data_IF_327864751078
#
_entry.id   IF_327864751078
#
_cell.length_a   1.000
_cell.length_b   1.000
_cell.length_c   1.000
_cell.angle_alpha   90.00
_cell.angle_beta   90.00
_cell.angle_gamma   90.00
#
_symmetry.space_group_name_H-M   'P 1'
#
loop_
_entity.id
_entity.type
_entity.pdbx_description
1 polymer ?
#
# COMPACT_ATOMS: atom_id res chain seq x y z
N UNK A 1 9.67 26.75 12.73
CA UNK A 1 7.93 26.42 12.33
C UNK A 1 6.88 28.04 13.48
N UNK A 2 8.23 27.98 14.44
CA UNK A 2 7.27 29.08 15.35
C UNK A 2 7.05 30.34 14.43
N UNK A 3 8.16 30.76 13.57
CA UNK A 3 8.03 32.06 12.41
C UNK A 3 7.37 31.55 11.09
N UNK A 4 5.94 30.44 11.15
CA UNK A 4 5.57 30.39 9.58
C UNK A 4 5.82 29.37 9.16
N UNK A 5 7.07 28.61 9.72
CA UNK A 5 7.55 27.46 8.67
C UNK A 5 8.80 27.63 8.09
N UNK A 6 9.49 26.86 7.05
CA UNK A 6 10.78 27.08 6.59
C UNK A 6 11.00 26.01 6.01
N UNK A 7 11.85 26.30 5.03
CA UNK A 7 12.96 25.06 4.10
C UNK A 7 14.19 24.61 4.90
N UNK A 8 14.19 23.32 5.53
CA UNK A 8 15.09 22.63 6.26
C UNK A 8 16.10 22.02 5.11
N UNK A 9 17.49 22.58 4.93
CA UNK A 9 17.83 22.13 3.62
C UNK A 9 19.09 20.97 4.53
N UNK A 10 19.50 19.57 3.27
CA UNK A 10 19.44 18.67 4.02
C UNK A 10 20.99 18.74 3.08
N UNK A 11 22.22 19.03 3.54
CA UNK A 11 23.70 19.75 2.10
C UNK A 11 23.75 17.83 1.64
N UNK A 12 24.68 18.05 0.71
CA UNK A 12 25.37 16.55 -0.06
C UNK A 12 26.49 16.01 1.10
N UNK A 13 26.43 15.17 1.20
CA UNK A 13 27.15 14.31 2.49
C UNK A 13 25.94 13.28 2.63
N UNK A 14 26.70 12.21 4.18
CA UNK A 14 26.36 11.50 4.74
C UNK A 14 25.75 11.80 6.12
N UNK A 15 24.43 11.44 6.49
CA UNK A 15 24.21 12.53 7.62
C UNK A 15 23.22 11.18 8.80
N UNK A 16 23.46 11.35 10.13
CA UNK A 16 22.92 9.79 10.75
C UNK A 16 21.43 10.47 11.80
N UNK A 17 20.54 9.79 11.48
CA UNK A 17 19.47 10.56 12.44
C UNK A 17 18.41 9.54 13.15
N UNK A 18 17.94 9.90 13.72
CA UNK A 18 16.64 8.99 14.64
C UNK A 18 15.57 9.38 13.42
N UNK A 19 14.49 9.42 14.68
CA UNK A 19 12.71 9.51 13.89
C UNK A 19 12.42 11.50 13.43
N UNK A 20 12.78 11.40 11.98
CA UNK A 20 12.50 12.92 12.07
C UNK A 20 10.76 13.21 12.07
N UNK A 21 10.51 14.16 12.64
CA UNK A 21 8.97 14.48 12.83
C UNK A 21 8.94 15.98 12.07
N UNK A 22 8.23 15.67 11.16
CA UNK A 22 8.11 17.15 10.77
C UNK A 22 6.43 18.15 11.02
N UNK A 23 6.87 19.41 11.29
CA UNK A 23 5.97 19.84 11.57
C UNK A 23 5.51 20.91 10.01
N UNK A 24 4.15 21.91 10.93
CA UNK A 24 3.43 22.33 9.55
C UNK A 24 4.16 23.57 9.08
N UNK A 25 3.94 23.76 7.53
CA UNK A 25 4.61 24.71 6.86
C UNK A 25 5.77 24.27 6.74
N UNK A 26 6.91 23.35 7.26
CA UNK A 26 8.14 22.86 7.11
C UNK A 26 8.50 21.98 5.52
N UNK A 27 9.34 22.20 4.81
CA UNK A 27 9.51 21.29 3.74
C UNK A 27 11.25 20.88 4.50
N UNK A 28 11.38 19.72 4.65
CA UNK A 28 12.58 18.98 4.78
C UNK A 28 13.06 18.55 3.60
N UNK A 29 14.00 19.06 2.87
CA UNK A 29 14.67 19.27 1.75
C UNK A 29 15.93 18.58 1.69
N UNK A 30 16.16 17.35 0.52
CA UNK A 30 17.54 16.31 0.96
C UNK A 30 18.22 16.74 -0.85
N UNK A 31 19.05 17.52 -0.64
CA UNK A 31 19.93 18.45 -2.02
C UNK A 31 20.59 16.87 -2.57
N UNK A 32 21.18 16.82 -4.23
CA UNK A 32 21.17 15.94 -4.73
C UNK A 32 23.17 15.54 -3.88
N UNK A 33 22.72 14.14 -3.82
CA UNK A 33 24.50 14.29 -3.28
C UNK A 33 24.12 13.64 -1.29
N UNK A 34 23.11 14.40 -1.01
CA UNK A 34 22.40 13.95 0.84
C UNK A 34 22.72 12.58 0.84
N UNK A 35 22.97 11.93 1.69
CA UNK A 35 22.23 10.70 2.00
C UNK A 35 21.81 10.58 3.71
N UNK A 36 20.78 10.06 3.60
CA UNK A 36 20.23 10.30 4.96
C UNK A 36 19.88 9.02 5.66
N UNK A 37 20.76 8.84 6.81
CA UNK A 37 20.57 7.49 7.22
C UNK A 37 20.13 7.66 8.76
N UNK A 38 18.87 6.69 8.94
CA UNK A 38 18.33 6.52 9.78
C UNK A 38 18.95 5.44 10.67
N UNK A 39 19.08 5.60 11.94
CA UNK A 39 19.33 4.77 12.69
C UNK A 39 18.42 3.66 13.38
N UNK A 40 19.05 2.04 13.84
CA UNK A 40 18.53 1.12 14.04
C UNK A 40 18.12 0.77 15.24
N UNK A 41 18.00 1.61 16.27
CA UNK A 41 18.27 1.52 17.57
C UNK A 41 16.65 2.35 17.89
N UNK A 42 15.96 1.06 18.92
CA UNK A 42 14.86 1.36 19.03
C UNK A 42 14.44 3.06 20.08
N UNK A 43 15.37 3.21 20.83
CA UNK A 43 15.32 4.51 21.86
C UNK A 43 14.96 6.08 20.45
N UNK A 44 15.67 5.80 19.94
CA UNK A 44 16.16 6.69 18.77
C UNK A 44 14.29 7.12 18.27
N UNK A 45 13.44 6.23 18.41
CA UNK A 45 12.00 6.62 18.04
C UNK A 45 10.87 6.52 19.28
N UNK A 46 11.80 6.69 20.50
CA UNK A 46 10.45 6.95 21.18
C UNK A 46 10.41 8.05 21.57
N UNK A 47 9.48 8.90 22.14
CA UNK A 47 8.32 8.09 22.69
C UNK A 47 7.37 7.67 21.55
N UNK A 48 6.96 6.34 21.64
CA UNK A 48 6.03 5.54 20.69
C UNK A 48 4.94 6.84 20.30
N UNK A 49 4.59 6.54 19.15
CA UNK A 49 3.24 7.26 18.25
C UNK A 49 2.50 6.47 18.12
N UNK A 50 1.20 7.74 18.19
CA UNK A 50 -0.18 6.63 17.08
C UNK A 50 0.23 6.54 15.53
N UNK A 51 0.10 5.12 15.06
CA UNK A 51 0.59 4.57 14.23
C UNK A 51 -0.70 3.62 13.72
N UNK A 52 -0.23 3.53 12.47
CA UNK A 52 -1.13 2.06 11.75
C UNK A 52 -0.59 1.03 11.53
N UNK A 53 -0.65 -0.42 11.59
CA UNK A 53 -0.01 -1.43 11.18
C UNK A 53 -0.73 -2.40 10.73
N UNK A 54 -0.30 -2.72 9.68
CA UNK A 54 -1.68 -3.78 8.70
C UNK A 54 -2.96 -3.23 8.63
N UNK A 55 -3.33 -1.88 8.62
CA UNK A 55 -4.74 -1.67 8.84
C UNK A 55 -5.17 -1.76 10.31
N UNK A 56 -4.59 -1.45 11.12
CA UNK A 56 -4.90 -1.31 12.73
C UNK A 56 -4.59 -0.33 13.44
N UNK A 57 -5.08 0.20 14.37
CA UNK A 57 -4.13 1.20 15.26
C UNK A 57 -3.24 0.70 16.23
N UNK A 58 -2.32 1.22 16.60
CA UNK A 58 -1.57 1.15 17.30
C UNK A 58 -0.20 2.10 17.75
N UNK A 59 -0.11 1.63 18.89
CA UNK A 59 1.47 3.22 19.49
C UNK A 59 2.75 1.84 19.82
N UNK A 60 3.46 2.65 18.18
CA UNK A 60 4.95 2.14 18.28
C UNK A 60 5.79 3.19 17.91
N UNK A 61 6.87 2.33 17.01
CA UNK A 61 7.72 3.10 16.60
C UNK A 61 7.15 4.48 15.26
N UNK A 62 6.20 3.89 14.83
CA UNK A 62 5.53 5.30 13.55
C UNK A 62 6.49 4.97 12.90
N UNK A 63 7.04 5.75 12.42
CA UNK A 63 7.86 5.71 11.04
C UNK A 63 9.10 6.64 11.23
N UNK A 64 9.91 6.33 10.01
CA UNK A 64 11.68 6.84 10.11
C UNK A 64 11.12 8.55 9.75
N UNK A 65 10.49 8.78 8.99
CA UNK A 65 9.97 10.29 8.78
C UNK A 65 8.44 10.67 8.79
N UNK A 66 8.42 11.02 10.04
CA UNK A 66 6.87 11.21 10.96
C UNK A 66 6.10 12.19 10.64
N UNK A 67 4.96 12.54 10.59
CA UNK A 67 3.92 13.61 10.69
C UNK A 67 2.66 13.17 11.57
N UNK A 68 2.56 13.94 12.24
CA UNK A 68 0.96 14.06 12.94
C UNK A 68 -0.05 15.00 13.40
N UNK A 69 -1.20 15.40 12.65
CA UNK A 69 -2.04 16.15 12.60
C UNK A 69 -1.02 18.07 12.65
N UNK A 70 -0.66 17.67 11.23
CA UNK A 70 0.57 18.69 10.61
C UNK A 70 -0.28 19.27 9.20
N UNK A 71 -0.09 20.52 9.00
CA UNK A 71 -0.63 20.66 7.39
C UNK A 71 0.47 21.48 6.51
N UNK A 72 0.57 21.52 5.25
CA UNK A 72 1.47 21.82 4.42
C UNK A 72 3.48 20.94 4.38
N UNK A 73 3.12 20.41 4.46
CA UNK A 73 4.35 19.80 5.33
C UNK A 73 4.84 19.15 3.59
N UNK A 74 6.12 18.77 3.50
CA UNK A 74 6.93 18.50 2.31
C UNK A 74 8.32 17.71 2.50
N UNK A 75 8.38 17.10 1.86
CA UNK A 75 9.88 16.12 2.19
C UNK A 75 10.65 16.17 0.13
N UNK A 76 11.34 16.60 0.06
CA UNK A 76 11.54 16.93 -1.46
C UNK A 76 13.40 17.35 -1.79
N UNK A 77 13.81 17.02 -2.87
CA UNK A 77 14.88 16.88 -3.56
C UNK A 77 15.08 15.86 -4.34
N UNK A 78 16.94 15.67 -4.53
CA UNK A 78 17.13 14.15 -5.26
C UNK A 78 18.46 13.59 -4.09
N UNK A 79 18.15 13.88 -3.37
CA UNK A 79 18.79 13.01 -2.32
C UNK A 79 18.28 11.60 -1.91
N UNK A 80 18.98 10.57 -0.71
CA UNK A 80 18.37 9.84 -0.79
C UNK A 80 18.08 9.82 0.92
N UNK A 81 17.28 8.96 1.34
CA UNK A 81 16.49 7.98 2.47
C UNK A 81 16.83 6.79 2.63
N UNK A 82 17.76 6.57 3.60
CA UNK A 82 18.63 5.00 4.06
C UNK A 82 18.06 4.52 4.78
N UNK A 83 17.21 3.48 5.27
CA UNK A 83 16.81 3.15 6.52
C UNK A 83 18.06 2.12 6.95
N UNK A 84 18.07 1.56 8.21
CA UNK A 84 18.81 0.83 8.99
C UNK A 84 18.79 -1.01 8.24
N UNK A 85 19.59 -1.79 8.16
CA UNK A 85 19.57 -2.82 7.71
C UNK A 85 18.98 -4.09 8.88
N UNK A 86 18.48 -5.10 8.50
CA UNK A 86 17.83 -6.03 9.08
C UNK A 86 18.90 -6.84 10.12
N UNK A 87 19.68 -6.35 10.38
CA UNK A 87 20.53 -6.72 11.64
C UNK A 87 20.71 -5.92 12.86
N UNK A 88 19.75 -4.80 12.71
CA UNK A 88 20.05 -3.65 13.80
C UNK A 88 18.76 -4.50 15.03
N UNK A 89 18.67 -3.19 15.85
CA UNK A 89 17.76 -3.83 17.65
C UNK A 89 16.12 -3.87 16.81
N UNK A 90 15.90 -3.02 15.94
CA UNK A 90 14.36 -2.59 15.55
C UNK A 90 13.98 -4.08 14.83
N UNK A 91 14.92 -4.44 13.92
CA UNK A 91 14.56 -5.72 13.01
C UNK A 91 14.47 -7.23 13.99
N UNK A 92 15.41 -7.37 15.08
CA UNK A 92 15.62 -8.11 15.95
C UNK A 92 14.58 -8.25 16.87
N UNK A 93 13.75 -7.43 17.34
CA UNK A 93 12.40 -6.82 18.85
C UNK A 93 11.17 -6.69 18.00
N UNK A 94 11.60 -7.13 16.84
CA UNK A 94 9.98 -7.23 16.13
C UNK A 94 8.54 -8.02 16.90
N UNK A 95 7.58 -7.50 16.24
CA UNK A 95 6.75 -8.34 17.21
C UNK A 95 6.28 -9.39 15.87
N UNK A 96 6.30 -10.66 15.98
CA UNK A 96 6.11 -11.54 15.35
C UNK A 96 4.64 -12.60 15.41
N UNK A 97 3.62 -12.09 16.24
CA UNK A 97 2.32 -12.08 16.29
C UNK A 97 1.73 -11.78 15.21
N UNK A 98 0.59 -12.23 15.05
CA UNK A 98 -0.24 -11.55 14.09
C UNK A 98 -1.21 -10.57 14.76
N UNK A 99 -1.55 -9.63 13.83
CA UNK A 99 -2.27 -8.08 14.51
C UNK A 99 -3.69 -8.28 15.07
N UNK A 100 -4.33 -9.32 14.09
CA UNK A 100 -5.51 -10.20 14.93
C UNK A 100 -5.48 -10.34 16.59
N UNK A 101 -4.60 -11.26 16.15
CA UNK A 101 -3.92 -12.03 17.99
C UNK A 101 -3.77 -10.55 18.85
N UNK A 102 -3.25 -9.82 18.10
CA UNK A 102 -2.68 -8.81 19.23
C UNK A 102 -3.97 -7.79 19.57
N UNK A 103 -5.09 -7.48 18.66
CA UNK A 103 -6.29 -6.94 18.66
C UNK A 103 -6.87 -7.60 20.01
N UNK A 104 -7.06 -8.92 19.61
CA UNK A 104 -7.83 -9.82 21.13
C UNK A 104 -7.17 -9.38 22.34
N UNK A 105 -5.79 -9.09 22.03
CA UNK A 105 -5.69 -9.32 23.45
C UNK A 105 -5.59 -7.90 23.60
N UNK A 106 -5.47 -7.00 22.97
CA UNK A 106 -5.56 -5.45 23.60
C UNK A 106 -6.95 -4.89 22.82
N UNK A 107 -7.90 -4.90 23.23
CA UNK A 107 -9.30 -4.51 22.40
C UNK A 107 -9.48 -3.06 22.32
N UNK A 108 -8.45 -2.12 23.56
CA UNK A 108 -8.72 -0.73 23.58
C UNK A 108 -7.36 -0.24 22.88
N UNK A 109 -7.32 0.59 22.31
CA UNK A 109 -5.70 1.14 21.02
C UNK A 109 -5.29 1.55 22.06
N UNK A 110 -5.60 2.50 23.52
CA UNK A 110 -4.86 3.41 24.06
C UNK A 110 -4.37 2.20 24.48
N UNK A 111 -3.84 1.05 25.15
CA UNK A 111 -3.32 -0.50 25.31
C UNK A 111 -2.53 -1.09 24.54
N UNK A 112 -2.61 -0.53 23.37
CA UNK A 112 -1.68 -1.81 22.25
C UNK A 112 -0.72 -0.84 21.97
N UNK A 113 0.75 -0.90 22.61
CA UNK A 113 1.74 -0.08 23.54
C UNK A 113 2.68 -1.54 22.97
N UNK A 114 3.51 -0.99 22.06
CA UNK A 114 4.93 -1.71 21.55
C UNK A 114 5.67 -0.87 21.62
N UNK A 115 6.58 -0.65 22.20
CA UNK A 115 7.66 -0.02 22.89
C UNK A 115 9.08 -0.26 22.94
N UNK A 116 9.33 -1.77 22.83
CA UNK A 116 10.25 -2.27 22.99
C UNK A 116 10.94 -2.26 24.66
N UNK A 117 10.19 -1.97 25.87
CA UNK A 117 10.06 -1.62 27.02
C UNK A 117 9.85 -3.23 27.81
N UNK A 118 10.48 -3.20 29.18
CA UNK A 118 9.82 -4.60 30.19
C UNK A 118 9.38 -5.65 29.06
N UNK A 119 10.73 -5.97 28.32
CA UNK A 119 9.84 -7.50 27.34
C UNK A 119 9.23 -7.10 26.34
N UNK A 120 8.41 -6.26 26.20
CA UNK A 120 7.96 -5.74 24.69
C UNK A 120 8.40 -5.75 23.36
N UNK A 121 8.02 -6.59 22.48
CA UNK A 121 8.40 -5.87 20.99
C UNK A 121 8.08 -4.65 20.44
N UNK A 122 8.51 -4.17 19.17
CA UNK A 122 8.06 -3.88 18.52
C UNK A 122 7.57 -3.65 17.20
N UNK A 123 6.81 -2.83 16.91
CA UNK A 123 6.01 -3.21 15.38
C UNK A 123 6.84 -2.39 14.22
N UNK A 124 7.12 -3.04 13.28
CA UNK A 124 8.44 -2.63 12.41
C UNK A 124 7.79 -0.70 11.95
N UNK A 125 8.48 0.13 11.87
CA UNK A 125 8.25 1.45 11.25
C UNK A 125 8.12 1.62 9.67
N UNK A 126 7.19 2.19 9.74
CA UNK A 126 7.19 2.53 8.06
C UNK A 126 7.98 3.76 7.79
N UNK A 127 8.64 3.87 6.61
CA UNK A 127 9.38 4.62 6.04
C UNK A 127 8.83 5.84 6.01
N UNK A 128 8.24 6.45 5.67
CA UNK A 128 7.61 7.87 5.49
C UNK A 128 6.31 7.71 5.63
N UNK A 129 5.55 8.37 6.71
CA UNK A 129 4.55 8.12 7.36
C UNK A 129 3.78 9.62 7.64
N UNK A 130 3.17 10.38 7.27
CA UNK A 130 2.07 11.74 7.54
C UNK A 130 1.06 10.73 7.81
N UNK A 131 0.12 11.19 9.33
CA UNK A 131 -0.81 10.75 9.63
C UNK A 131 -1.52 12.09 9.68
N UNK A 132 -2.83 11.90 10.00
CA UNK A 132 -3.94 13.00 9.97
C UNK A 132 -3.39 14.48 9.54
N UNK A 133 -2.63 14.43 8.07
CA UNK A 133 -1.93 15.59 7.67
C UNK A 133 -3.05 16.14 6.37
N UNK A 134 -2.42 17.31 5.77
CA UNK A 134 -3.19 17.89 5.01
C UNK A 134 -2.46 18.81 4.15
N UNK A 135 -2.00 18.77 2.98
CA UNK A 135 -1.42 19.24 1.70
C UNK A 135 -0.32 18.58 1.98
N UNK A 136 0.33 17.64 1.91
CA UNK A 136 1.23 16.85 1.93
C UNK A 136 2.11 16.58 0.34
N UNK A 137 3.57 16.88 0.46
CA UNK A 137 4.12 17.05 -0.98
C UNK A 137 5.06 16.29 -0.54
N UNK A 138 5.40 15.09 -1.37
CA UNK A 138 6.69 14.28 -1.61
C UNK A 138 7.57 14.14 -2.25
N UNK A 139 8.52 14.73 -2.90
CA UNK A 139 9.03 14.93 -4.57
C UNK A 139 10.67 14.42 -4.52
N UNK A 140 10.75 13.40 -5.43
CA UNK A 140 11.93 13.74 -6.30
C UNK A 140 13.00 12.51 -5.33
N UNK A 141 12.59 12.54 -4.49
CA UNK A 141 13.44 11.51 -2.99
C UNK A 141 13.83 9.86 -3.92
N UNK A 142 14.63 9.19 -3.35
CA UNK A 142 15.01 8.23 -3.35
C UNK A 142 15.01 7.56 -2.22
N UNK A 143 14.57 6.51 -1.40
CA UNK A 143 14.08 5.41 -0.72
C UNK A 143 14.80 4.33 -0.98
N UNK A 144 15.83 4.18 -0.02
CA UNK A 144 16.13 2.54 -0.04
C UNK A 144 16.62 1.85 1.17
N UNK A 145 16.13 0.16 0.94
CA UNK A 145 16.05 -0.75 2.24
C UNK A 145 15.51 -0.24 3.35
N UNK A 146 14.01 -0.24 3.00
CA UNK A 146 13.01 -0.42 4.44
C UNK A 146 12.78 -1.24 4.95
N UNK A 147 12.50 -1.43 6.04
CA UNK A 147 12.36 -1.94 7.37
C UNK A 147 10.55 -2.76 6.67
N UNK A 148 10.09 -2.03 6.31
CA UNK A 148 7.97 -2.45 6.22
C UNK A 148 8.09 -1.60 5.26
N UNK A 149 6.47 -1.19 4.72
CA UNK A 149 6.24 0.07 4.15
C UNK A 149 6.99 1.44 3.70
N UNK A 150 7.01 1.44 2.70
CA UNK A 150 7.82 2.29 1.99
C UNK A 150 7.07 4.09 2.67
N UNK A 151 6.22 4.11 1.14
CA UNK A 151 5.45 5.66 1.86
C UNK A 151 3.54 5.14 2.18
N UNK A 152 3.53 5.67 3.37
CA UNK A 152 2.26 5.29 4.13
C UNK A 152 1.57 6.28 4.33
N UNK A 153 0.76 7.71 3.71
CA UNK A 153 -0.03 7.96 4.25
C UNK A 153 -0.79 7.71 4.82
N UNK A 154 -1.15 7.94 6.00
CA UNK A 154 -2.83 7.57 6.62
C UNK A 154 -3.54 8.94 7.53
N UNK A 155 -5.05 8.78 6.92
CA UNK A 155 -6.12 9.95 7.47
C UNK A 155 -5.65 11.40 6.90
N UNK A 156 -4.69 10.73 5.44
CA UNK A 156 -4.95 12.78 4.95
C UNK A 156 -5.47 12.59 3.89
N UNK A 157 -5.55 14.44 3.91
CA UNK A 157 -6.55 14.73 2.93
C UNK A 157 -4.78 15.97 2.28
N UNK A 158 -5.39 15.31 0.48
CA UNK A 158 -4.65 16.26 -0.15
C UNK A 158 -2.83 15.75 -0.34
N UNK A 159 -2.72 14.88 -1.06
CA UNK A 159 -1.21 14.43 -1.06
C UNK A 159 -0.65 14.25 -2.34
N UNK A 160 0.31 14.62 -2.34
CA UNK A 160 1.12 14.73 -3.85
C UNK A 160 2.22 13.48 -3.67
N UNK A 161 2.36 12.79 -4.65
CA UNK A 161 4.08 12.08 -4.39
C UNK A 161 3.98 11.95 -6.09
N UNK A 162 5.36 12.27 -6.21
CA UNK A 162 6.06 12.83 -7.40
C UNK A 162 6.95 12.37 -7.64
N UNK A 163 7.65 11.70 -8.76
CA UNK A 163 9.25 11.92 -9.13
C UNK A 163 9.94 10.88 -8.10
N UNK A 164 9.36 10.41 -7.32
CA UNK A 164 9.98 9.08 -6.27
C UNK A 164 10.59 7.96 -6.78
N UNK A 165 11.55 7.49 -6.30
CA UNK A 165 12.08 5.93 -6.14
C UNK A 165 12.18 5.44 -5.25
N UNK A 166 11.37 4.14 -5.32
CA UNK A 166 11.61 3.26 -4.13
C UNK A 166 12.96 1.85 -4.46
N UNK A 167 13.90 1.94 -3.89
CA UNK A 167 14.85 0.48 -4.05
C UNK A 167 14.97 -0.02 -2.79
N UNK A 168 13.58 -1.03 -2.42
CA UNK A 168 13.27 -1.97 -1.55
C UNK A 168 13.28 -3.02 -1.46
N UNK A 169 13.41 -3.79 -2.31
CA UNK A 169 13.79 -5.33 -3.20
C UNK A 169 14.92 -6.01 -2.34
N UNK A 170 14.60 -5.92 -1.20
CA UNK A 170 14.94 -6.93 0.16
C UNK A 170 14.49 -8.43 0.53
N UNK A 171 13.73 -7.96 1.10
CA UNK A 171 12.52 -9.29 1.65
C UNK A 171 11.03 -8.91 1.30
N UNK A 172 10.35 -9.63 1.62
CA UNK A 172 8.98 -9.56 1.71
C UNK A 172 8.38 -7.96 2.97
N UNK A 173 7.28 -8.14 2.58
CA UNK A 173 6.70 -7.03 3.27
C UNK A 173 7.16 -5.16 3.19
N UNK A 174 7.93 -4.81 2.20
CA UNK A 174 8.47 -3.70 2.07
C UNK A 174 7.38 -3.00 0.52
N UNK A 175 6.80 -3.00 0.38
CA UNK A 175 5.34 -2.16 0.02
C UNK A 175 6.10 -0.53 -0.50
N UNK A 176 5.93 -0.46 -1.66
CA UNK A 176 6.08 0.84 -2.34
C UNK A 176 5.59 2.03 -1.44
N UNK A 177 4.13 2.18 -2.04
CA UNK A 177 3.72 3.23 -1.94
C UNK A 177 1.97 2.78 -1.20
N UNK A 178 1.79 2.81 -0.29
CA UNK A 178 0.49 2.65 0.26
C UNK A 178 -0.84 3.70 0.53
N UNK A 179 -1.52 4.09 0.25
CA UNK A 179 -2.43 4.89 0.36
C UNK A 179 -3.30 4.42 1.69
N UNK A 180 -3.59 4.88 2.87
CA UNK A 180 -3.95 4.08 3.86
C UNK A 180 -5.20 4.78 4.65
N UNK A 181 -6.42 4.92 4.35
CA UNK A 181 -7.77 5.42 4.29
C UNK A 181 -7.20 7.23 4.39
N UNK A 182 -7.11 7.58 2.89
CA UNK A 182 -5.84 8.76 2.98
C UNK A 182 -7.11 9.20 1.35
N UNK A 183 -7.34 10.53 1.01
CA UNK A 183 -8.03 11.07 -0.39
C UNK A 183 -7.35 12.10 -0.98
N UNK A 184 -7.93 12.52 -1.85
CA UNK A 184 -7.17 13.28 -2.53
C UNK A 184 -5.78 12.99 -2.93
N UNK A 185 -5.59 12.12 -3.56
CA UNK A 185 -4.11 11.55 -3.57
C UNK A 185 -3.93 11.67 -5.04
N UNK A 186 -2.38 12.13 -5.73
CA UNK A 186 -2.01 12.25 -6.77
C UNK A 186 -0.38 11.33 -6.80
N UNK A 187 -0.39 10.52 -7.24
CA UNK A 187 1.02 9.67 -7.87
C UNK A 187 0.97 9.67 -9.09
N UNK A 188 2.55 10.31 -9.48
CA UNK A 188 2.68 10.51 -10.49
C UNK A 188 4.22 10.79 -10.68
N UNK A 189 4.88 9.71 -11.94
CA UNK A 189 6.29 10.00 -12.45
C UNK A 189 6.95 9.03 -11.66
N UNK A 190 6.57 8.08 -10.83
CA UNK A 190 7.10 7.28 -9.79
C UNK A 190 7.74 6.13 -10.08
N UNK A 191 9.03 5.86 -9.69
CA UNK A 191 8.94 3.93 -10.10
C UNK A 191 9.73 3.78 -8.83
N UNK A 192 8.83 2.14 -8.52
CA UNK A 192 9.11 1.34 -7.70
C UNK A 192 9.80 0.00 -7.66
N UNK A 193 10.85 -0.63 -6.94
CA UNK A 193 11.37 -1.67 -6.82
C UNK A 193 10.98 -2.24 -5.33
N UNK A 194 10.42 -3.00 -5.32
CA UNK A 194 9.55 -4.02 -3.89
C UNK A 194 9.80 -5.00 -4.02
N UNK A 195 9.78 -5.36 -2.66
CA UNK A 195 9.80 -7.05 -2.00
C UNK A 195 8.73 -7.37 -1.56
N UNK A 196 7.26 -6.60 -2.08
CA UNK A 196 5.78 -6.46 -2.06
C UNK A 196 5.30 -5.95 -3.10
N UNK A 197 3.64 -5.66 -2.72
CA UNK A 197 2.79 -4.92 -3.54
C UNK A 197 3.90 -3.11 -4.05
N UNK A 198 3.65 -2.99 -5.33
CA UNK A 198 4.08 -1.28 -5.53
C UNK A 198 3.48 -0.45 -5.16
N UNK A 199 2.76 -0.23 -6.04
CA UNK A 199 1.48 0.54 -5.42
C UNK A 199 -0.24 0.66 -4.69
N UNK A 200 -0.34 0.27 -3.62
CA UNK A 200 -1.42 -0.02 -2.63
C UNK A 200 -2.22 0.79 -2.66
N UNK A 201 -3.39 0.46 -2.40
CA UNK A 201 -4.63 1.12 -1.31
C UNK A 201 -4.98 0.13 -0.78
N UNK A 202 -5.24 1.10 1.16
CA UNK A 202 -6.30 0.44 1.69
C UNK A 202 -6.76 1.04 2.74
N UNK A 203 -7.90 0.30 3.57
CA UNK A 203 -8.68 1.40 4.26
C UNK A 203 -9.00 0.52 5.87
N UNK A 204 -8.01 -0.29 6.31
CA UNK A 204 -8.34 -0.51 7.60
C UNK A 204 -8.48 -2.41 7.50
N UNK A 205 -8.49 -2.58 8.28
CA UNK A 205 -8.86 -4.08 8.74
C UNK A 205 -9.71 -4.59 9.74
N UNK A 206 -10.80 -5.06 9.12
CA UNK A 206 -11.83 -5.64 10.09
C UNK A 206 -12.62 -5.00 10.72
N UNK A 207 -13.35 -5.34 12.23
CA UNK A 207 -13.79 -4.30 12.99
C UNK A 207 -12.89 -2.97 13.37
N UNK A 208 -11.65 -3.13 13.63
CA UNK A 208 -11.03 -1.52 13.83
C UNK A 208 -10.97 -0.46 12.75
N UNK A 209 -11.40 -1.34 11.44
CA UNK A 209 -10.91 -0.22 10.02
C UNK A 209 -12.72 0.07 10.02
N UNK A 210 -13.40 -0.59 10.61
CA UNK A 210 -14.98 -0.22 10.44
C UNK A 210 -15.28 1.06 11.62
N UNK A 211 -14.76 0.44 12.73
CA UNK A 211 -14.74 1.98 13.64
C UNK A 211 -14.30 3.36 13.01
N UNK A 212 -13.00 2.77 12.74
CA UNK A 212 -12.34 4.34 11.88
C UNK A 212 -13.36 4.96 10.50
N UNK A 213 -13.50 4.20 10.05
CA UNK A 213 -14.44 4.41 8.94
C UNK A 213 -14.25 5.45 8.05
N UNK A 214 -13.21 5.35 7.33
CA UNK A 214 -12.01 6.43 6.70
C UNK A 214 -11.68 5.80 5.54
N UNK A 215 -12.60 6.25 4.23
CA UNK A 215 -12.00 5.42 3.33
C UNK A 215 -10.69 5.99 2.06
N UNK A 216 -10.35 5.09 1.37
CA UNK A 216 -8.99 5.61 0.73
C UNK A 216 -9.78 5.92 -1.12
N UNK A 217 -10.21 7.41 -1.31
CA UNK A 217 -11.01 7.85 -2.23
C UNK A 217 -10.20 8.84 -2.80
N UNK A 218 -10.74 8.82 -4.16
CA UNK A 218 -10.49 10.62 -5.22
C UNK A 218 -8.92 10.17 -5.29
N UNK A 219 -8.36 9.17 -6.04
CA UNK A 219 -6.97 8.71 -5.96
C UNK A 219 -6.84 8.48 -7.39
N UNK A 220 -5.41 9.42 -7.87
CA UNK A 220 -4.84 9.53 -9.30
C UNK A 220 -3.17 8.91 -9.46
N UNK A 221 -3.30 8.14 -10.08
CA UNK A 221 -1.87 7.01 -10.31
C UNK A 221 -1.96 7.17 -12.10
N UNK A 222 -0.78 7.76 -12.18
CA UNK A 222 -0.26 7.98 -13.73
C UNK A 222 1.31 8.29 -13.56
N UNK A 223 1.70 7.46 -15.27
CA UNK A 223 3.20 7.82 -15.75
C UNK A 223 4.00 7.08 -14.50
N UNK A 224 3.71 6.24 -13.93
CA UNK A 224 4.30 5.31 -13.21
C UNK A 224 5.04 3.86 -13.37
N UNK A 225 6.09 3.74 -13.01
CA UNK A 225 6.50 2.46 -13.19
C UNK A 225 6.81 1.30 -11.91
N UNK A 226 6.49 0.50 -12.24
CA UNK A 226 6.65 -0.83 -11.13
C UNK A 226 7.68 -1.67 -11.89
N UNK A 227 8.80 -2.08 -10.82
CA UNK A 227 9.61 -2.73 -11.68
C UNK A 227 9.14 -4.75 -11.08
N UNK A 228 9.73 -4.57 -9.84
CA UNK A 228 9.51 -5.70 -8.91
C UNK A 228 8.53 -5.64 -7.78
N UNK A 229 8.00 -6.58 -7.88
CA UNK A 229 6.94 -6.53 -6.30
C UNK A 229 5.86 -7.97 -6.66
N UNK A 230 4.94 -7.74 -5.43
CA UNK A 230 3.69 -8.96 -5.91
C UNK A 230 2.84 -8.53 -6.44
N UNK A 231 2.25 -6.92 -6.56
CA UNK A 231 1.45 -6.51 -7.45
C UNK A 231 1.88 -4.86 -7.76
N UNK A 232 1.80 -4.80 -9.50
CA UNK A 232 1.45 -3.11 -9.80
C UNK A 232 0.75 -2.50 -9.14
N UNK A 233 -0.36 -2.62 -9.37
CA UNK A 233 -1.63 -2.10 -8.45
C UNK A 233 -2.22 -2.96 -7.63
N UNK A 234 -2.74 -2.54 -6.51
CA UNK A 234 -3.19 -3.58 -5.36
C UNK A 234 -4.08 -2.89 -5.10
N UNK A 235 -5.24 -3.35 -5.06
CA UNK A 235 -6.31 -2.79 -3.55
C UNK A 235 -6.77 -3.95 -2.81
N UNK A 236 -6.11 -3.21 -1.52
CA UNK A 236 -6.58 -4.33 -0.11
C UNK A 236 -5.18 -4.79 -0.03
N UNK A 237 -4.97 -6.16 1.10
CA UNK A 237 -6.35 -6.51 1.95
C UNK A 237 -7.43 -6.36 2.34
N UNK A 238 -6.51 -4.67 3.48
CA UNK A 238 -7.24 -3.61 4.39
C UNK A 238 -7.79 -3.22 3.45
N UNK A 239 -9.37 -3.75 3.50
CA UNK A 239 -10.44 -3.01 2.94
C UNK A 239 -11.64 -2.48 3.30
N UNK A 240 -11.60 -2.70 4.98
CA UNK A 240 -12.98 -2.41 5.76
C UNK A 240 -13.48 -1.34 5.52
N UNK A 241 -13.22 -0.09 5.37
CA UNK A 241 -13.74 1.30 4.94
C UNK A 241 -14.08 2.04 3.35
N UNK A 242 -13.61 1.02 2.64
CA UNK A 242 -13.71 1.24 1.17
C UNK A 242 -12.47 1.83 0.29
N UNK A 243 -12.30 1.53 -0.85
CA UNK A 243 -11.30 2.14 -1.72
C UNK A 243 -12.45 2.27 -2.69
N UNK A 244 -11.99 3.97 -2.91
CA UNK A 244 -13.47 4.28 -4.28
C UNK A 244 -12.64 5.44 -4.85
N UNK A 245 -13.32 5.16 -6.34
CA UNK A 245 -13.42 6.67 -7.36
C UNK A 245 -11.14 6.54 -7.69
N UNK A 246 -10.88 5.09 -8.00
CA UNK A 246 -9.31 5.36 -8.17
C UNK A 246 -9.32 5.62 -10.01
N UNK A 247 -8.70 6.24 -9.98
CA UNK A 247 -8.34 6.46 -11.56
C UNK A 247 -6.68 5.95 -12.04
N UNK A 248 -6.26 5.14 -12.45
CA UNK A 248 -4.75 4.35 -12.80
C UNK A 248 -4.87 4.39 -14.19
N UNK A 249 -3.85 5.73 -14.63
CA UNK A 249 -3.39 5.70 -16.42
C UNK A 249 -2.23 5.21 -16.57
N UNK A 250 -1.70 5.13 -18.01
CA UNK A 250 -0.40 5.43 -18.41
C UNK A 250 0.66 4.94 -17.76
N UNK A 251 0.51 3.48 -17.51
CA UNK A 251 1.58 3.19 -16.34
C UNK A 251 2.61 1.80 -16.79
N UNK A 252 3.51 1.69 -16.58
CA UNK A 252 4.32 0.10 -17.12
C UNK A 252 4.30 -0.13 -15.72
N UNK A 253 4.68 -1.80 -15.98
CA UNK A 253 4.69 -2.66 -14.97
C UNK A 253 5.83 -3.88 -15.81
N UNK A 254 6.79 -3.98 -15.58
CA UNK A 254 8.05 -4.65 -15.66
C UNK A 254 8.58 -6.00 -14.73
N UNK A 255 7.71 -6.63 -14.47
CA UNK A 255 8.09 -7.88 -13.53
C UNK A 255 7.75 -8.30 -12.27
N UNK A 256 6.42 -7.49 -11.78
CA UNK A 256 5.85 -7.63 -11.03
C UNK A 256 5.39 -9.13 -10.78
N UNK A 257 4.81 -9.65 -10.12
CA UNK A 257 3.95 -11.11 -10.01
C UNK A 257 2.75 -10.92 -10.88
N UNK A 258 1.54 -10.08 -10.18
CA UNK A 258 0.64 -9.50 -10.86
C UNK A 258 0.31 -7.74 -11.08
N UNK A 259 -0.56 -7.86 -12.77
CA UNK A 259 -0.87 -6.16 -12.87
C UNK A 259 -1.58 -5.57 -11.75
N UNK A 260 -2.98 -5.74 -12.23
CA UNK A 260 -4.16 -5.59 -11.20
C UNK A 260 -4.33 -6.51 -10.49
N UNK A 261 -4.38 -5.99 -8.88
CA UNK A 261 -4.89 -7.24 -8.01
C UNK A 261 -6.31 -6.48 -7.21
N UNK A 262 -7.12 -7.41 -7.25
CA UNK A 262 -8.19 -6.99 -5.95
C UNK A 262 -8.08 -7.55 -5.36
N UNK A 263 -7.31 -7.57 -4.05
CA UNK A 263 -7.30 -8.57 -2.49
C UNK A 263 -7.47 -8.04 -1.09
N UNK A 264 -8.87 -9.17 -1.25
CA UNK A 264 -9.33 -9.14 0.36
C UNK A 264 -9.77 -10.00 0.73
N UNK A 265 -10.40 -10.16 1.86
CA UNK A 265 -10.92 -11.57 2.62
C UNK A 265 -12.40 -11.77 3.52
N UNK A 266 -12.63 -12.42 3.53
CA UNK A 266 -14.37 -12.32 4.39
C UNK A 266 -13.30 -11.83 5.99
N UNK A 267 -14.83 -11.23 6.66
CA UNK A 267 -14.17 -10.49 7.74
C UNK A 267 -13.14 -9.56 7.89
N UNK A 268 -12.81 -8.86 6.45
CA UNK A 268 -12.08 -7.53 6.06
C UNK A 268 -12.97 -6.26 5.82
N UNK A 269 -14.29 -7.04 5.55
CA UNK A 269 -15.21 -5.60 5.52
C UNK A 269 -15.07 -4.85 4.02
N UNK A 270 -16.12 -3.98 3.73
CA UNK A 270 -15.17 -2.90 2.56
C UNK A 270 -15.48 -3.57 1.67
N UNK A 271 -14.56 -3.31 0.96
CA UNK A 271 -13.92 -3.63 -0.49
C UNK A 271 -13.64 -2.58 -1.13
N UNK A 272 -13.97 -2.63 -2.82
CA UNK A 272 -13.91 -1.40 -3.60
C UNK A 272 -14.86 -1.06 -4.93
N UNK A 273 -15.08 0.00 -4.87
CA UNK A 273 -15.92 0.33 -6.02
C UNK A 273 -15.72 1.37 -6.88
N UNK A 274 -16.29 1.85 -8.42
CA UNK A 274 -15.63 2.45 -9.02
C UNK A 274 -14.30 3.01 -9.42
N UNK A 275 -13.59 1.67 -9.69
CA UNK A 275 -12.24 1.51 -10.22
C UNK A 275 -12.01 1.73 -11.75
N UNK A 276 -11.10 2.21 -12.24
CA UNK A 276 -10.75 2.45 -13.64
C UNK A 276 -9.42 2.78 -14.14
N UNK A 277 -8.86 1.75 -14.83
CA UNK A 277 -7.45 1.25 -15.00
C UNK A 277 -7.41 1.51 -16.51
N UNK A 278 -6.76 2.36 -17.07
CA UNK A 278 -6.22 2.54 -18.94
C UNK A 278 -4.89 2.77 -19.05
N UNK A 279 -4.66 2.08 -20.23
CA UNK A 279 -3.46 2.14 -20.97
C UNK A 279 -2.43 2.30 -20.45
N UNK A 280 -2.35 0.90 -19.68
CA UNK A 280 -1.40 -0.08 -18.79
C UNK A 280 -0.43 -1.23 -20.12
N UNK A 281 0.54 -0.73 -19.63
CA UNK A 281 1.68 -1.96 -20.64
C UNK A 281 2.11 -2.98 -19.18
N UNK A 282 2.59 -4.26 -19.50
CA UNK A 282 2.15 -5.07 -18.38
C UNK A 282 3.00 -6.12 -18.66
N UNK A 283 4.41 -6.82 -18.48
CA UNK A 283 5.39 -7.42 -18.40
C UNK A 283 5.23 -8.47 -17.09
N UNK A 284 4.28 -9.64 -16.97
CA UNK A 284 3.97 -10.42 -15.42
C UNK A 284 4.68 -11.67 -15.25
N UNK A 285 5.23 -12.14 -14.15
CA UNK A 285 5.31 -13.50 -13.90
C UNK A 285 4.06 -14.60 -13.63
N UNK A 286 2.64 -13.77 -12.83
CA UNK A 286 1.77 -14.23 -12.61
C UNK A 286 0.03 -13.53 -13.39
N UNK A 287 -0.92 -13.27 -12.98
CA UNK A 287 -2.43 -12.91 -13.57
C UNK A 287 -2.02 -11.31 -13.86
N UNK A 288 -2.29 -10.94 -15.23
CA UNK A 288 -2.64 -9.50 -15.24
C UNK A 288 -3.66 -9.03 -14.69
N UNK A 289 -4.85 -9.43 -14.34
CA UNK A 289 -5.99 -9.26 -13.60
C UNK A 289 -6.32 -10.29 -12.62
N UNK A 290 -5.88 -9.93 -11.40
CA UNK A 290 -6.34 -11.25 -10.33
C UNK A 290 -7.37 -10.58 -8.76
N UNK A 291 -8.63 -11.15 -9.26
CA UNK A 291 -9.19 -10.71 -7.87
C UNK A 291 -9.05 -11.84 -6.60
N UNK A 292 -8.81 -11.76 -5.76
CA UNK A 292 -8.55 -12.47 -4.08
C UNK A 292 -9.62 -12.04 -3.29
N UNK A 293 -10.16 -12.73 -3.47
CA UNK A 293 -11.75 -12.53 -2.27
C UNK A 293 -11.40 -13.65 -1.12
N UNK A 294 -10.59 -14.72 -1.40
CA UNK A 294 -10.93 -15.47 -0.29
C UNK A 294 -9.91 -15.93 0.61
N UNK A 295 -8.05 -15.06 0.04
CA UNK A 295 -7.03 -15.12 0.63
C UNK A 295 -6.91 -16.68 1.26
N UNK A 296 -5.59 -16.70 1.96
CA UNK A 296 -4.79 -17.80 1.98
C UNK A 296 -5.30 -18.51 3.43
N UNK A 297 -5.43 -20.34 3.45
CA UNK A 297 -5.48 -20.52 4.85
C UNK A 297 -4.69 -20.32 5.82
N UNK A 298 -3.56 -20.17 5.60
CA UNK A 298 -2.19 -19.40 6.63
C UNK A 298 -3.03 -18.59 7.38
N UNK A 299 -3.40 -17.24 6.51
CA UNK A 299 -4.52 -16.22 7.17
C UNK A 299 -5.83 -16.19 7.79
N UNK A 300 -6.37 -17.02 7.26
CA UNK A 300 -7.69 -16.83 7.28
C UNK A 300 -8.50 -18.95 7.51
N UNK A 301 -7.61 -19.39 8.03
CA UNK A 301 -8.12 -20.96 8.03
C UNK A 301 -9.10 -20.88 6.94
N UNK A 302 -10.17 -21.85 7.23
CA UNK A 302 -11.23 -21.97 6.98
C UNK A 302 -12.13 -21.23 5.78
N UNK A 303 -12.04 -20.15 6.40
CA UNK A 303 -12.51 -18.60 5.61
C UNK A 303 -11.72 -18.87 4.00
N UNK A 304 -10.64 -19.31 4.01
CA UNK A 304 -9.76 -18.84 3.01
C UNK A 304 -10.44 -19.92 1.17
N UNK A 305 -11.36 -21.13 1.70
CA UNK A 305 -12.38 -22.10 1.28
C UNK A 305 -13.58 -21.72 1.10
N UNK A 306 -13.84 -22.24 -0.37
CA UNK A 306 -14.93 -21.24 -1.22
C UNK A 306 -16.47 -22.29 -0.43
N UNK A 307 -16.33 -21.52 1.10
CA UNK A 307 -17.75 -22.12 1.79
C UNK A 307 -19.07 -21.84 0.64
N UNK A 308 -20.27 -22.33 1.21
CA UNK A 308 -21.97 -21.96 0.62
C UNK A 308 -21.31 -20.17 1.17
N UNK A 309 -22.89 -19.79 0.33
CA UNK A 309 -23.04 -18.39 0.61
C UNK A 309 -23.08 -18.29 2.05
N UNK A 310 -22.49 -17.10 2.92
CA UNK A 310 -22.82 -17.03 4.28
C UNK A 310 -23.54 -15.45 4.34
N UNK A 311 -24.05 -14.95 5.49
CA UNK A 311 -25.17 -14.16 5.75
C UNK A 311 -24.18 -12.86 5.61
N UNK A 312 -24.67 -11.77 4.61
CA UNK A 312 -23.79 -10.51 4.56
C UNK A 312 -23.90 -9.70 6.01
N UNK A 313 -22.37 -9.41 5.99
CA UNK A 313 -22.82 -8.14 7.56
C UNK A 313 -21.62 -7.11 7.32
N UNK A 314 -21.55 -6.27 8.06
CA UNK A 314 -20.32 -5.01 8.04
C UNK A 314 -18.63 -5.63 7.73
N UNK A 315 -18.70 -6.98 7.82
CA UNK A 315 -17.32 -7.81 7.74
C UNK A 315 -17.11 -8.20 6.23
N UNK A 316 -18.31 -8.55 5.67
CA UNK A 316 -17.91 -9.36 4.37
C UNK A 316 -18.07 -8.01 3.03
N UNK A 317 -16.57 -8.31 2.38
CA UNK A 317 -16.35 -7.24 1.36
C UNK A 317 -16.56 -7.84 -0.05
N UNK A 318 -16.97 -6.85 -0.71
CA UNK A 318 -16.95 -6.38 -1.94
C UNK A 318 -16.26 -5.62 -3.23
N UNK A 319 -16.04 -5.99 -4.22
CA UNK A 319 -15.17 -5.52 -5.18
C UNK A 319 -16.52 -5.41 -6.51
N UNK A 320 -16.97 -4.42 -6.86
CA UNK A 320 -17.75 -3.48 -7.75
C UNK A 320 -17.76 -2.70 -9.02
N UNK A 321 -17.77 -2.74 -9.87
CA UNK A 321 -18.02 -1.12 -10.93
C UNK A 321 -16.67 -1.08 -11.14
N UNK A 322 -15.77 -2.41 -11.87
CA UNK A 322 -14.25 -1.92 -12.27
C UNK A 322 -14.15 -2.35 -13.79
N UNK A 323 -13.69 -0.65 -14.32
CA UNK A 323 -13.36 -0.69 -16.09
C UNK A 323 -11.74 -0.82 -16.14
N UNK A 324 -11.26 -1.66 -17.10
CA UNK A 324 -10.06 -2.05 -17.44
C UNK A 324 -10.25 -2.28 -19.09
N UNK A 325 -9.57 -0.74 -19.48
CA UNK A 325 -9.69 -0.52 -20.71
C UNK A 325 -7.88 -0.35 -21.46
N UNK A 326 -7.72 -0.77 -22.81
CA UNK A 326 -6.77 -0.20 -23.55
C UNK A 326 -5.33 -0.84 -23.41
N UNK A 327 -5.49 -1.94 -22.63
CA UNK A 327 -4.63 -2.80 -21.58
C UNK A 327 -3.23 -3.58 -22.94
N UNK A 328 -1.84 -3.81 -22.93
CA UNK A 328 -1.32 -4.45 -23.04
C UNK A 328 -0.66 -5.21 -22.18
N UNK A 329 -0.68 -6.64 -22.60
CA UNK A 329 0.06 -7.51 -21.81
C UNK A 329 0.88 -8.36 -22.99
N UNK A 330 2.35 -7.98 -22.50
CA UNK A 330 3.38 -8.88 -22.86
C UNK A 330 3.78 -9.97 -22.95
N UNK A 331 3.37 -10.17 -21.50
CA UNK A 331 3.49 -11.58 -20.70
C UNK A 331 2.83 -11.59 -19.28
N UNK A 332 2.05 -12.83 -19.50
CA UNK A 332 1.47 -13.50 -18.04
C UNK A 332 0.99 -14.77 -18.41
N UNK A 333 0.75 -15.20 -16.65
CA UNK A 333 0.66 -16.96 -16.48
C UNK A 333 -1.50 -16.68 -16.83
N UNK A 334 -1.92 -15.84 -16.43
CA UNK A 334 -3.23 -15.89 -16.64
C UNK A 334 -3.49 -13.87 -17.32
N UNK A 335 -4.40 -14.09 -18.52
CA UNK A 335 -4.97 -12.57 -18.51
C UNK A 335 -5.89 -12.28 -17.00
N UNK A 336 -7.04 -13.58 -16.53
CA UNK A 336 -8.10 -12.94 -15.56
C UNK A 336 -7.77 -14.21 -14.97
N UNK A 337 -7.68 -14.05 -13.50
CA UNK A 337 -7.61 -14.87 -12.57
C UNK A 337 -8.47 -14.33 -11.50
N UNK A 338 -10.08 -14.97 -11.25
CA UNK A 338 -11.06 -14.34 -10.40
C UNK A 338 -11.62 -15.48 -9.48
N UNK A 339 -11.56 -15.02 -8.09
CA UNK A 339 -11.92 -15.77 -6.73
C UNK A 339 -12.77 -14.74 -6.26
N UNK A 340 -14.27 -14.71 -6.57
CA UNK A 340 -14.76 -14.15 -5.93
C UNK A 340 -15.43 -14.70 -4.64
N UNK A 341 -16.37 -14.19 -3.83
CA UNK A 341 -16.93 -14.69 -3.00
C UNK A 341 -18.47 -15.05 -2.98
N UNK A 342 -19.41 -16.47 -2.61
CA UNK A 342 -20.38 -16.34 -3.10
C UNK A 342 -21.59 -15.43 -2.45
N UNK A 343 -21.53 -15.17 -1.47
CA UNK A 343 -22.33 -13.98 -0.98
C UNK A 343 -22.31 -12.07 -1.47
N UNK A 344 -21.04 -12.16 -1.88
CA UNK A 344 -20.48 -10.77 -3.14
C UNK A 344 -20.25 -11.22 -4.22
N UNK A 345 -20.36 -11.89 -5.37
CA UNK A 345 -19.88 -12.12 -5.91
C UNK A 345 -19.50 -10.55 -6.76
N UNK A 346 -17.79 -10.68 -7.62
CA UNK A 346 -17.51 -9.31 -8.38
C UNK A 346 -18.08 -8.82 -9.14
N UNK A 347 -18.64 -7.64 -9.21
CA UNK A 347 -20.06 -7.42 -9.76
C UNK A 347 -19.95 -6.41 -10.75
N UNK A 348 -20.54 -6.29 -11.82
CA UNK A 348 -20.39 -5.36 -12.70
C UNK A 348 -19.10 -4.47 -13.03
N UNK A 349 -18.23 -5.90 -13.73
CA UNK A 349 -16.62 -5.09 -14.31
C UNK A 349 -16.87 -5.37 -15.49
N UNK A 350 -16.13 -4.63 -16.36
CA UNK A 350 -15.57 -4.44 -17.59
C UNK A 350 -14.14 -4.89 -17.98
N UNK A 351 -14.26 -5.51 -19.08
CA UNK A 351 -12.69 -5.19 -19.55
C UNK A 351 -12.88 -5.18 -21.15
N UNK A 352 -12.21 -4.17 -21.74
CA UNK A 352 -12.01 -3.85 -22.98
C UNK A 352 -10.51 -3.39 -23.74
N UNK A 353 -10.61 -3.83 -25.15
CA UNK A 353 -9.35 -3.32 -25.70
C UNK A 353 -8.28 -4.19 -24.99
N UNK A 354 -8.18 -5.59 -24.99
CA UNK A 354 -6.93 -6.05 -24.27
C UNK A 354 -6.60 -6.98 -25.33
N UNK A 355 -5.05 -6.74 -25.51
CA UNK A 355 -4.46 -7.11 -26.33
C UNK A 355 -3.07 -7.92 -25.53
N UNK A 356 -1.89 -9.24 -25.99
CA UNK A 356 -1.36 -9.54 -25.48
C UNK A 356 -1.40 -11.47 -25.31
N UNK A 357 -0.18 -11.53 -24.54
CA UNK A 357 0.44 -13.25 -24.97
C UNK A 357 -0.10 -13.47 -23.21
N UNK A 358 -0.23 -15.02 -23.12
CA UNK A 358 -0.49 -15.57 -21.71
C UNK A 358 -0.62 -16.95 -22.01
N UNK A 359 -0.23 -17.67 -20.97
CA UNK A 359 -0.12 -19.47 -21.34
C UNK A 359 -1.94 -19.60 -20.87
N UNK A 360 -2.83 -19.24 -19.94
CA UNK A 360 -4.46 -18.96 -19.94
C UNK A 360 -4.84 -17.77 -19.93
N UNK A 361 -5.89 -18.37 -20.68
CA UNK A 361 -6.96 -17.17 -20.31
C UNK A 361 -7.43 -16.50 -19.35
N UNK A 362 -8.53 -17.56 -19.00
CA UNK A 362 -9.58 -16.63 -18.39
C UNK A 362 -9.83 -17.76 -17.26
N UNK A 363 -9.70 -17.59 -15.80
CA UNK A 363 -10.13 -18.48 -14.82
C UNK A 363 -11.33 -17.45 -13.66
N UNK A 364 -12.67 -17.94 -13.80
CA UNK A 364 -13.54 -17.21 -13.17
C UNK A 364 -14.59 -17.83 -12.18
N UNK A 365 -14.56 -17.22 -11.31
CA UNK A 365 -15.29 -18.36 -10.25
C UNK A 365 -16.27 -17.39 -8.88
N UNK A 366 -17.94 -16.83 -8.94
CA UNK A 366 -18.51 -16.09 -8.36
C UNK A 366 -18.42 -15.04 -8.76
N UNK A 367 -18.99 -14.70 -10.37
CA UNK A 367 -18.66 -13.70 -10.50
C UNK A 367 -20.24 -13.25 -11.24
N UNK A 368 -20.80 -11.73 -11.25
CA UNK A 368 -22.26 -11.49 -11.79
C UNK A 368 -21.63 -9.80 -12.62
N UNK A 369 -21.86 -9.63 -13.92
CA UNK A 369 -22.31 -8.70 -14.61
C UNK A 369 -20.64 -8.58 -15.25
N UNK A 370 -20.05 -9.43 -15.45
CA UNK A 370 -18.56 -9.04 -16.53
C UNK A 370 -18.89 -9.19 -17.37
N UNK A 371 -18.38 -8.20 -18.60
CA UNK A 371 -18.45 -8.20 -19.61
C UNK A 371 -17.02 -7.80 -20.11
N UNK A 372 -16.89 -8.96 -20.96
CA UNK A 372 -15.42 -8.41 -21.67
C UNK A 372 -15.55 -7.87 -23.40
N UNK A 373 -14.87 -6.99 -24.03
CA UNK A 373 -14.91 -6.79 -25.34
C UNK A 373 -13.72 -6.47 -26.40
N UNK A 374 -13.58 -6.75 -27.38
CA UNK A 374 -12.50 -7.01 -27.93
C UNK A 374 -11.00 -7.46 -26.91
N UNK A 375 -11.02 -8.62 -26.55
CA UNK A 375 -10.12 -9.48 -26.12
C UNK A 375 -9.30 -10.12 -27.28
N UNK A 376 -7.54 -9.71 -27.47
CA UNK A 376 -7.23 -10.34 -28.66
C UNK A 376 -6.20 -11.53 -27.74
N UNK A 377 -5.50 -12.38 -27.89
CA UNK A 377 -4.79 -13.29 -27.06
C UNK A 377 -4.03 -14.03 -28.24
N UNK A 378 -2.73 -13.57 -28.12
CA UNK A 378 -1.97 -14.67 -29.01
C UNK A 378 -1.30 -16.07 -27.83
N UNK A 379 -1.45 -17.12 -28.16
CA UNK A 379 -0.97 -17.95 -27.34
C UNK A 379 0.90 -18.11 -27.44
N UNK A 380 0.42 -18.30 -26.44
CA UNK A 380 2.80 -18.50 -26.11
C UNK A 380 2.39 -20.61 -26.93
N UNK A 381 2.66 -20.79 -27.92
CA UNK A 381 3.25 -22.20 -28.33
C UNK A 381 4.24 -22.42 -27.43
#
# INVERSE_FOLDING_TARGET
>A
SRDGGGKVVIPAGIWKTGRIELKSNVNLHLEEGAELHFSGNINDYLPVVLTRFEGVEVYSLGALVYANNQENIALTGHGKLVAPTTDCEIWKRQCYESIEKYVEQYPDVKERIADGKKGRSVFLPLFVSPTNCKNVLIEGVTLERSLFWNIVPVYCDGVIIRGVTVDSHGHGRTDGIDIESTRNVLIEYCSLDCGDDCFTMKSGRGEDGIRVNKPSENIVIRYCLAKRGWGGIVCGSETAAMIRNLYVHDCVFTGTKSGLRFKTRRSRGGGGENLTFERIRMNLTGAAFWWDMLGEEKHVGDLAKRLPARPITPLTPSFKNITIRDIIVESASYFIDLNGIPETPAENNLIENLVGKTNKLIRMTDVKGFTLKNIRSEERR
#
